data_IF_355923378291
#
_entry.id   IF_355923378291
#
_cell.length_a   1.000
_cell.length_b   1.000
_cell.length_c   1.000
_cell.angle_alpha   90.00
_cell.angle_beta   90.00
_cell.angle_gamma   90.00
#
_symmetry.space_group_name_H-M   'P 1'
#
loop_
_entity.id
_entity.type
_entity.pdbx_description
1 polymer ?
#
# COMPACT_ATOMS: atom_id res chain seq x y z
N UNK A 1 3.71 38.56 -78.58
CA UNK A 1 3.94 37.03 -78.31
C UNK A 1 4.66 36.67 -77.44
N UNK A 2 2.98 36.70 -75.77
CA UNK A 2 3.40 36.37 -74.34
C UNK A 2 3.23 35.09 -73.83
N UNK A 3 4.58 35.02 -73.43
CA UNK A 3 4.52 33.77 -72.74
C UNK A 3 3.80 33.64 -71.01
N UNK A 4 2.95 33.27 -70.66
CA UNK A 4 2.35 33.32 -69.19
C UNK A 4 3.44 32.21 -68.38
N UNK A 5 3.96 32.46 -67.37
CA UNK A 5 4.30 31.56 -66.45
C UNK A 5 3.24 31.15 -65.32
N UNK A 6 3.05 30.13 -65.80
CA UNK A 6 2.20 29.28 -64.34
C UNK A 6 3.11 29.45 -63.10
N UNK A 7 3.06 29.90 -61.89
CA UNK A 7 3.67 29.18 -60.81
C UNK A 7 2.52 28.58 -59.99
N UNK A 8 2.57 27.26 -59.71
CA UNK A 8 1.92 26.04 -58.82
C UNK A 8 2.57 26.51 -57.28
N UNK A 9 1.67 26.67 -56.51
CA UNK A 9 2.11 26.52 -55.01
C UNK A 9 1.88 25.48 -54.82
N UNK A 10 3.12 25.02 -54.20
CA UNK A 10 3.20 23.44 -53.35
C UNK A 10 2.25 23.88 -51.45
N UNK A 11 1.52 24.00 -51.47
CA UNK A 11 0.56 24.19 -50.10
C UNK A 11 1.48 22.65 -49.09
N UNK A 12 1.96 22.82 -48.51
CA UNK A 12 2.54 21.68 -47.18
C UNK A 12 1.59 22.18 -45.88
N UNK A 13 0.81 21.07 -45.85
CA UNK A 13 0.03 20.86 -44.64
C UNK A 13 0.96 20.28 -43.49
N UNK A 14 1.10 21.04 -42.48
CA UNK A 14 1.79 20.99 -41.37
C UNK A 14 0.73 19.97 -40.63
N UNK A 15 0.74 18.76 -40.24
CA UNK A 15 0.32 17.41 -39.38
C UNK A 15 0.70 17.78 -38.47
N UNK A 16 -0.41 18.89 -37.38
CA UNK A 16 -0.09 18.87 -35.87
C UNK A 16 -0.56 17.24 -35.43
N UNK A 17 0.11 16.99 -35.26
CA UNK A 17 0.12 15.38 -34.26
C UNK A 17 -0.56 15.93 -32.92
N UNK A 18 -2.32 15.87 -32.82
CA UNK A 18 -2.45 16.49 -31.63
C UNK A 18 -2.05 15.45 -30.10
N UNK A 19 -1.43 15.30 -29.34
CA UNK A 19 -0.83 14.70 -28.17
C UNK A 19 -2.81 14.27 -27.59
N UNK A 20 -3.13 13.56 -27.56
CA UNK A 20 -4.11 12.95 -27.16
C UNK A 20 -4.29 12.86 -25.29
N UNK A 21 -4.71 13.55 -24.68
CA UNK A 21 -4.54 13.52 -23.46
C UNK A 21 -4.68 12.26 -22.65
N UNK A 22 -3.91 11.91 -21.93
CA UNK A 22 -3.98 10.13 -21.36
C UNK A 22 -5.22 10.30 -20.91
N UNK A 23 -6.10 9.25 -20.96
CA UNK A 23 -7.63 9.20 -20.37
C UNK A 23 -7.10 8.64 -18.76
N UNK A 24 -7.28 9.30 -18.25
CA UNK A 24 -7.65 9.64 -16.53
C UNK A 24 -8.09 7.56 -16.89
N UNK A 25 -7.32 7.10 -16.00
CA UNK A 25 -8.08 5.44 -15.37
C UNK A 25 -9.58 5.65 -14.61
N UNK A 26 -10.23 5.64 -16.03
CA UNK A 26 -11.92 5.48 -15.25
C UNK A 26 -11.93 4.29 -13.99
N UNK A 27 -11.77 4.50 -13.04
CA UNK A 27 -12.60 3.89 -11.61
C UNK A 27 -14.17 3.18 -12.39
N UNK A 28 -13.64 1.89 -12.08
CA UNK A 28 -14.99 0.75 -12.14
C UNK A 28 -16.60 1.53 -12.42
N UNK A 29 -16.60 2.19 -13.39
CA UNK A 29 -17.78 3.03 -13.85
C UNK A 29 -19.13 1.95 -13.84
N UNK A 30 -19.91 1.59 -12.32
CA UNK A 30 -20.66 0.82 -11.99
C UNK A 30 -21.61 1.69 -10.90
N UNK A 31 -22.56 1.35 -10.53
CA UNK A 31 -23.66 2.22 -9.82
C UNK A 31 -23.02 2.07 -8.73
N UNK A 32 -23.70 3.41 -7.98
CA UNK A 32 -23.22 3.61 -6.44
C UNK A 32 -24.19 2.12 -5.64
N UNK A 33 -23.09 1.99 -4.90
CA UNK A 33 -23.73 0.88 -3.82
C UNK A 33 -24.64 1.53 -3.30
N UNK A 34 -25.91 0.01 -2.71
CA UNK A 34 -26.95 0.50 -1.78
C UNK A 34 -26.67 0.06 -0.23
N UNK A 35 -26.22 1.08 0.41
CA UNK A 35 -26.44 0.81 1.69
C UNK A 35 -27.17 0.24 2.66
N UNK A 36 -28.38 0.23 2.18
CA UNK A 36 -29.95 -0.75 2.85
C UNK A 36 -29.46 -2.41 2.58
N UNK A 37 -29.09 -3.05 1.30
CA UNK A 37 -28.45 -3.84 0.92
C UNK A 37 -27.04 -4.36 1.48
N UNK A 38 -26.42 -3.24 1.68
CA UNK A 38 -24.72 -3.54 1.99
C UNK A 38 -25.12 -3.94 3.51
N UNK A 39 -25.93 -3.33 4.40
CA UNK A 39 -26.20 -3.95 5.75
C UNK A 39 -26.30 -4.88 6.08
N UNK A 40 -27.68 -5.61 4.84
CA UNK A 40 -28.22 -6.66 4.96
C UNK A 40 -26.68 -7.91 5.01
N UNK A 41 -25.84 -7.36 3.88
CA UNK A 41 -24.66 -8.36 3.71
C UNK A 41 -23.48 -7.82 4.86
N UNK A 42 -23.39 -6.84 5.18
CA UNK A 42 -22.74 -6.59 6.54
C UNK A 42 -23.47 -7.71 7.69
N UNK A 43 -24.49 -7.66 8.12
CA UNK A 43 -25.09 -8.53 8.80
C UNK A 43 -24.60 -9.90 8.79
N UNK A 44 -25.23 -10.47 7.60
CA UNK A 44 -24.57 -11.66 7.28
C UNK A 44 -23.56 -12.63 7.62
N UNK A 45 -22.03 -11.48 7.28
CA UNK A 45 -21.04 -12.08 7.29
C UNK A 45 -20.00 -11.39 7.80
N UNK A 46 -19.97 -10.16 8.22
CA UNK A 46 -19.23 -9.42 9.02
C UNK A 46 -19.41 -8.42 10.17
N UNK A 47 -20.65 -8.34 11.12
CA UNK A 47 -21.12 -8.80 12.35
C UNK A 47 -20.69 -8.94 13.53
N UNK A 48 -20.51 -10.20 13.23
CA UNK A 48 -19.53 -11.79 14.11
C UNK A 48 -18.07 -11.19 14.41
N UNK A 49 -17.48 -10.55 13.74
CA UNK A 49 -16.54 -9.82 13.90
C UNK A 49 -16.24 -8.19 14.56
N UNK A 50 -17.12 -7.63 13.53
CA UNK A 50 -17.10 -5.68 13.43
C UNK A 50 -17.99 -5.99 14.70
N UNK A 51 -18.74 -6.77 14.73
CA UNK A 51 -19.84 -5.73 15.88
C UNK A 51 -21.46 -4.90 15.39
N UNK A 52 -22.46 -5.28 16.00
CA UNK A 52 -23.82 -4.30 15.34
C UNK A 52 -23.00 -3.13 15.29
N UNK A 53 -23.06 -2.31 16.15
CA UNK A 53 -21.89 -1.32 15.77
C UNK A 53 -21.12 -0.32 14.96
N UNK A 54 -20.59 -1.52 14.38
CA UNK A 54 -19.10 -1.60 13.22
C UNK A 54 -18.43 -0.89 14.45
N UNK A 55 -18.27 -1.11 15.55
CA UNK A 55 -17.20 -0.57 16.60
C UNK A 55 -16.17 -1.71 17.12
N UNK A 56 -15.84 -2.54 16.17
CA UNK A 56 -14.84 -3.75 15.91
C UNK A 56 -15.08 -4.84 17.23
N UNK A 57 -15.79 -4.69 17.84
CA UNK A 57 -16.39 -5.54 19.24
C UNK A 57 -17.45 -6.42 19.19
N UNK A 58 -17.29 -7.35 18.01
CA UNK A 58 -18.30 -8.38 17.50
C UNK A 58 -17.70 -9.70 18.62
N UNK A 59 -18.68 -10.68 18.57
CA UNK A 59 -18.75 -11.38 19.27
C UNK A 59 -17.40 -12.37 19.55
N UNK A 60 -16.68 -12.50 17.93
CA UNK A 60 -15.62 -13.23 17.99
C UNK A 60 -14.20 -12.41 18.33
N UNK A 61 -14.26 -10.94 18.54
CA UNK A 61 -12.91 -10.16 18.63
C UNK A 61 -12.25 -10.37 19.41
N UNK A 62 -13.10 -10.59 20.54
CA UNK A 62 -11.93 -11.01 22.05
C UNK A 62 -10.74 -11.94 21.35
N UNK A 63 -10.86 -13.17 20.57
CA UNK A 63 -9.84 -13.94 20.01
C UNK A 63 -8.98 -13.39 18.69
N UNK A 64 -9.25 -12.27 18.57
CA UNK A 64 -9.04 -11.84 17.15
C UNK A 64 -8.08 -10.80 17.83
N UNK A 65 -6.35 -11.36 16.96
CA UNK A 65 -5.14 -10.30 16.53
C UNK A 65 -4.78 -10.28 15.82
N UNK A 66 -4.61 -9.22 15.07
CA UNK A 66 -4.60 -7.70 15.62
C UNK A 66 -6.51 -7.80 15.53
N UNK A 67 -7.05 -7.00 16.39
CA UNK A 67 -7.96 -6.75 16.39
C UNK A 67 -9.07 -6.36 15.38
N UNK A 68 -10.55 -6.61 15.37
CA UNK A 68 -11.48 -6.07 13.72
C UNK A 68 -11.26 -4.91 13.94
N UNK A 69 -11.75 -4.02 13.32
CA UNK A 69 -11.32 -2.80 12.33
C UNK A 69 -12.72 -2.43 12.95
N UNK A 70 -12.87 -1.34 14.22
CA UNK A 70 -13.96 0.08 14.24
C UNK A 70 -13.90 0.73 13.25
N UNK A 71 -15.18 0.69 12.43
CA UNK A 71 -15.16 1.86 11.19
C UNK A 71 -16.00 3.06 11.68
N UNK A 72 -16.22 3.38 12.97
CA UNK A 72 -16.69 4.64 13.26
C UNK A 72 -16.27 5.71 12.96
N UNK A 73 -14.77 5.47 13.08
CA UNK A 73 -13.34 6.48 13.57
C UNK A 73 -13.12 7.18 11.84
N UNK A 74 -13.62 6.01 11.09
CA UNK A 74 -13.09 6.09 9.52
C UNK A 74 -11.63 6.08 9.19
N UNK A 75 -10.92 5.07 10.39
CA UNK A 75 -9.45 5.12 10.33
C UNK A 75 -9.31 3.35 9.78
N UNK A 76 -8.65 3.70 8.19
CA UNK A 76 -8.33 2.45 7.58
C UNK A 76 -7.01 1.96 7.31
N UNK A 77 -6.17 1.07 7.69
CA UNK A 77 -4.86 0.74 7.76
C UNK A 77 -4.21 0.55 6.71
N UNK A 78 -5.52 -0.37 5.49
CA UNK A 78 -5.01 -0.14 3.91
C UNK A 78 -5.22 0.88 3.05
N UNK A 79 -4.65 1.88 2.99
CA UNK A 79 -5.14 2.71 1.37
C UNK A 79 -4.20 3.31 0.52
N UNK A 80 -4.82 3.36 -0.46
CA UNK A 80 -3.62 3.56 -1.45
C UNK A 80 -3.33 5.71 -1.19
N UNK A 81 -4.39 5.84 -0.37
CA UNK A 81 -4.00 7.64 -0.04
C UNK A 81 -3.10 7.78 0.79
N UNK A 82 -2.47 9.10 0.69
CA UNK A 82 -1.99 9.15 1.55
C UNK A 82 -2.31 8.96 3.29
N UNK A 83 -0.85 9.14 4.34
CA UNK A 83 -1.64 8.65 5.67
C UNK A 83 -2.58 9.66 6.11
N UNK A 84 -3.62 9.39 7.28
CA UNK A 84 -4.35 10.08 7.61
C UNK A 84 -5.41 10.69 6.57
N UNK A 85 -5.80 9.94 5.51
CA UNK A 85 -6.93 10.22 4.68
C UNK A 85 -7.78 8.83 4.55
N UNK A 86 -9.26 9.10 3.72
CA UNK A 86 -9.74 8.08 3.92
C UNK A 86 -9.30 6.98 2.60
N UNK A 87 -9.61 5.27 2.56
CA UNK A 87 -9.39 5.07 1.76
C UNK A 87 -10.29 4.80 0.27
N UNK A 88 -10.28 4.65 -0.57
CA UNK A 88 -10.93 4.49 -1.87
C UNK A 88 -11.80 3.61 -1.73
N UNK A 89 -13.07 3.48 -2.58
CA UNK A 89 -13.86 2.02 -2.61
C UNK A 89 -12.93 1.34 -3.43
N UNK A 90 -11.83 1.22 -4.25
CA UNK A 90 -11.08 0.16 -4.74
C UNK A 90 -10.46 -0.39 -3.24
N UNK A 91 -9.65 1.03 -2.39
CA UNK A 91 -9.00 -0.64 -1.85
C UNK A 91 -9.99 -0.93 -0.42
N UNK A 92 -10.81 -0.25 -0.58
CA UNK A 92 -12.10 -1.37 0.38
C UNK A 92 -12.49 -2.90 -0.29
N UNK A 93 -12.71 -2.62 -1.32
CA UNK A 93 -13.22 -3.84 -2.06
C UNK A 93 -11.95 -5.05 -2.42
N UNK A 94 -10.12 -4.47 -2.26
CA UNK A 94 -9.44 -5.28 -2.55
C UNK A 94 -9.56 -6.05 -0.85
N UNK A 95 -9.52 -5.03 0.20
CA UNK A 95 -9.38 -5.87 1.28
C UNK A 95 -10.77 -6.99 1.71
N UNK A 96 -12.21 -6.61 1.39
CA UNK A 96 -13.37 -7.52 1.47
C UNK A 96 -12.84 -9.07 0.04
N UNK A 97 -12.43 -8.54 -0.84
CA UNK A 97 -12.32 -9.68 -1.82
C UNK A 97 -11.09 -10.85 -1.34
N UNK A 98 -10.19 -9.96 -0.38
CA UNK A 98 -8.92 -10.86 -0.73
C UNK A 98 -8.71 -11.05 0.88
N UNK A 99 -9.69 -10.49 1.60
CA UNK A 99 -9.00 -10.51 2.83
C UNK A 99 -7.46 -10.55 3.63
N UNK A 100 -7.22 -10.71 4.75
CA UNK A 100 -6.32 -9.93 5.09
C UNK A 100 -5.33 -11.12 5.53
N UNK A 101 -4.12 -11.26 4.98
CA UNK A 101 -3.24 -12.39 5.43
C UNK A 101 -2.47 -12.64 6.58
N UNK A 102 -2.49 -13.54 7.50
CA UNK A 102 -1.92 -13.60 8.84
C UNK A 102 -2.85 -12.86 9.68
N UNK A 103 -4.15 -12.38 9.26
CA UNK A 103 -5.12 -12.18 10.30
C UNK A 103 -6.61 -13.14 10.42
N UNK A 104 -7.71 -12.97 11.35
CA UNK A 104 -8.72 -13.59 11.42
C UNK A 104 -9.91 -13.11 10.08
N UNK A 105 -9.68 -11.85 9.03
CA UNK A 105 -10.00 -11.11 7.92
C UNK A 105 -10.24 -12.87 6.99
N UNK A 106 -11.11 -12.79 7.00
CA UNK A 106 -10.57 -13.96 5.69
C UNK A 106 -10.99 -13.18 4.16
N UNK A 107 -10.62 -13.67 3.24
CA UNK A 107 -11.17 -13.50 1.89
C UNK A 107 -12.48 -13.76 1.14
N UNK A 108 -13.39 -12.74 1.19
CA UNK A 108 -14.84 -12.79 0.59
C UNK A 108 -15.51 -12.68 -0.65
N UNK A 109 -14.32 -13.52 -1.51
CA UNK A 109 -14.45 -13.91 -2.45
C UNK A 109 -15.29 -14.15 -3.56
N UNK A 110 -16.29 -15.17 -2.70
CA UNK A 110 -17.45 -15.51 -3.22
C UNK A 110 -19.03 -14.50 -3.21
N UNK A 111 -18.76 -13.21 -2.26
CA UNK A 111 -19.56 -12.11 -2.38
C UNK A 111 -19.41 -11.46 -4.03
N UNK A 112 -20.45 -11.35 -4.38
CA UNK A 112 -20.30 -10.41 -6.21
C UNK A 112 -20.06 -9.41 -5.99
N UNK A 113 -19.37 -8.53 -7.15
CA UNK A 113 -19.14 -7.21 -7.11
C UNK A 113 -20.01 -6.19 -6.50
N UNK A 114 -21.82 -6.69 -6.74
CA UNK A 114 -22.75 -5.78 -6.35
C UNK A 114 -22.33 -5.42 -4.79
N UNK A 115 -22.25 -7.04 -4.05
CA UNK A 115 -22.55 -6.99 -2.80
C UNK A 115 -21.51 -6.68 -2.15
N UNK A 116 -20.42 -6.61 -2.62
CA UNK A 116 -19.03 -6.29 -2.02
C UNK A 116 -19.44 -4.43 -2.55
N UNK A 117 -19.53 -3.99 -3.14
CA UNK A 117 -20.02 -2.64 -3.26
C UNK A 117 -21.07 -1.99 -2.56
N UNK A 118 -22.10 -2.85 -2.49
CA UNK A 118 -23.21 -2.42 -1.14
C UNK A 118 -22.92 -2.66 0.43
N UNK A 119 -21.77 -3.64 0.45
CA UNK A 119 -21.55 -3.26 2.11
C UNK A 119 -20.48 -2.17 2.15
N UNK A 120 -19.97 -2.14 1.17
CA UNK A 120 -18.95 -0.84 1.07
C UNK A 120 -19.49 0.72 1.30
N UNK A 121 -20.56 0.61 0.69
CA UNK A 121 -21.42 2.07 0.86
C UNK A 121 -22.27 2.12 1.89
N UNK A 122 -22.62 0.50 2.73
CA UNK A 122 -23.18 0.47 4.39
C UNK A 122 -21.85 1.41 5.17
N UNK A 123 -20.63 0.89 4.94
CA UNK A 123 -19.44 0.98 5.64
C UNK A 123 -19.22 2.33 5.40
N UNK A 124 -19.14 2.97 4.62
CA UNK A 124 -19.30 4.60 4.47
C UNK A 124 -20.02 5.32 4.95
N UNK A 125 -21.37 5.23 5.73
CA UNK A 125 -22.25 5.68 6.22
C UNK A 125 -21.99 5.69 7.33
N UNK A 126 -21.13 4.27 8.71
CA UNK A 126 -20.62 4.67 9.50
C UNK A 126 -19.89 5.67 10.03
N UNK A 127 -19.03 6.56 9.52
CA UNK A 127 -18.32 7.27 10.06
C UNK A 127 -18.43 8.62 9.18
N UNK A 128 -18.86 9.92 10.08
CA UNK A 128 -19.18 10.93 9.64
C UNK A 128 -17.83 11.72 8.37
N UNK A 129 -16.44 11.19 8.57
CA UNK A 129 -15.67 11.81 7.80
C UNK A 129 -16.15 11.57 6.42
N UNK A 130 -16.54 10.09 5.93
CA UNK A 130 -16.83 9.80 4.52
C UNK A 130 -17.65 11.10 3.98
N UNK A 131 -18.52 12.24 4.09
CA UNK A 131 -19.74 12.50 4.12
C UNK A 131 -18.54 14.46 4.39
N UNK A 132 -17.64 14.49 5.03
CA UNK A 132 -17.34 15.59 5.18
C UNK A 132 -16.10 15.68 4.73
N UNK A 133 -14.61 14.46 4.14
CA UNK A 133 -13.91 14.47 3.60
C UNK A 133 -13.86 13.95 2.37
N UNK A 134 -14.68 12.83 1.67
CA UNK A 134 -14.78 12.15 0.62
C UNK A 134 -13.51 11.50 0.92
N UNK A 135 -13.41 10.27 0.03
CA UNK A 135 -11.92 9.19 -0.16
C UNK A 135 -10.56 10.19 -0.27
N UNK A 136 -9.60 10.01 0.11
CA UNK A 136 -8.40 10.02 -0.44
C UNK A 136 -7.83 9.99 -1.74
N UNK A 137 -7.29 11.43 -2.06
CA UNK A 137 -6.19 11.10 -3.70
C UNK A 137 -5.17 9.74 -3.76
N UNK A 138 -5.45 8.51 -4.11
CA UNK A 138 -4.58 7.94 -4.24
C UNK A 138 -3.14 8.41 -5.09
N UNK A 139 -2.27 7.64 -4.36
CA UNK A 139 -0.68 8.12 -4.40
C UNK A 139 -0.81 7.66 -5.89
N UNK A 140 0.71 8.83 -6.63
CA UNK A 140 1.21 7.80 -8.13
C UNK A 140 2.07 7.29 -7.73
N UNK A 141 1.79 6.14 -8.66
CA UNK A 141 2.94 4.88 -8.19
C UNK A 141 3.45 5.00 -9.84
N UNK A 142 4.82 5.26 -10.25
CA UNK A 142 5.22 5.02 -11.36
C UNK A 142 5.55 3.68 -11.89
N UNK A 143 5.89 3.18 -13.02
CA UNK A 143 6.33 2.32 -13.69
C UNK A 143 7.29 1.51 -12.56
N UNK A 144 7.39 0.04 -12.10
CA UNK A 144 8.25 -0.54 -11.35
C UNK A 144 9.26 -0.32 -12.37
N UNK A 145 10.61 -0.14 -11.82
CA UNK A 145 12.08 -0.21 -12.78
C UNK A 145 12.14 -2.10 -12.27
N UNK A 146 13.05 -1.93 -13.41
CA UNK A 146 14.01 -3.41 -13.23
C UNK A 146 14.49 -3.17 -12.79
N UNK A 147 14.48 -4.32 -11.69
CA UNK A 147 15.38 -4.50 -10.15
C UNK A 147 16.68 -5.04 -10.69
N UNK A 148 17.68 -3.90 -10.54
CA UNK A 148 19.54 -4.17 -10.57
C UNK A 148 19.79 -4.76 -9.20
N UNK A 149 20.53 -5.14 -9.14
CA UNK A 149 21.72 -5.82 -7.93
C UNK A 149 22.14 -4.20 -7.49
N UNK A 150 22.79 -3.25 -7.95
CA UNK A 150 22.68 -1.58 -7.66
C UNK A 150 21.69 -1.37 -6.54
N UNK A 151 20.62 -1.00 -7.32
CA UNK A 151 18.94 -0.84 -6.52
C UNK A 151 18.97 -1.97 -5.31
N UNK A 152 19.01 -2.98 -5.42
CA UNK A 152 19.02 -3.77 -4.19
C UNK A 152 20.13 -3.11 -2.98
N UNK A 153 21.00 -2.98 -3.25
CA UNK A 153 22.30 -2.74 -2.59
C UNK A 153 21.41 -1.29 -1.91
N UNK A 154 21.16 -0.35 -2.76
CA UNK A 154 20.98 1.11 -2.33
C UNK A 154 19.34 0.99 -1.07
N UNK A 155 18.60 0.10 -1.88
CA UNK A 155 17.40 -0.21 -1.29
C UNK A 155 18.22 -0.74 0.11
N UNK A 156 18.78 -1.55 0.28
CA UNK A 156 19.33 -1.63 1.78
C UNK A 156 19.70 -0.73 2.36
N UNK A 157 20.29 0.10 2.25
CA UNK A 157 20.75 1.53 2.67
C UNK A 157 19.87 1.98 3.34
N UNK A 158 19.05 2.67 2.30
CA UNK A 158 17.79 2.93 2.39
C UNK A 158 16.98 2.53 3.81
N UNK A 159 16.60 1.17 3.62
CA UNK A 159 15.71 0.68 4.52
C UNK A 159 16.31 0.72 6.10
N UNK A 160 17.58 0.36 5.90
CA UNK A 160 18.47 0.02 6.75
C UNK A 160 18.53 1.98 7.76
N UNK A 161 18.75 3.00 7.13
CA UNK A 161 18.85 4.30 7.30
C UNK A 161 17.10 4.74 7.83
N UNK A 162 16.16 4.11 7.41
CA UNK A 162 14.60 4.94 7.42
C UNK A 162 13.51 3.88 8.18
N UNK A 163 14.10 2.45 8.03
CA UNK A 163 12.83 1.21 8.56
C UNK A 163 12.94 0.57 9.37
N UNK A 164 14.81 0.40 9.67
CA UNK A 164 15.10 -0.88 10.45
C UNK A 164 15.03 -0.38 12.17
N UNK A 165 14.70 0.92 12.30
CA UNK A 165 14.11 1.55 13.61
C UNK A 165 13.04 0.43 13.72
N UNK A 166 12.38 0.39 13.51
CA UNK A 166 11.00 -0.70 13.32
C UNK A 166 11.46 -1.78 12.99
N UNK A 167 11.68 -2.12 11.78
CA UNK A 167 11.53 -3.45 11.57
C UNK A 167 12.90 -4.33 11.87
N UNK A 168 14.43 -3.72 12.12
CA UNK A 168 15.45 -4.20 12.50
C UNK A 168 15.85 -4.69 10.92
N UNK A 169 16.26 -6.23 11.05
CA UNK A 169 17.02 -6.74 10.13
C UNK A 169 15.70 -7.07 9.15
N UNK A 170 14.87 -6.87 9.11
CA UNK A 170 13.19 -7.55 8.43
C UNK A 170 12.20 -8.18 9.17
N UNK A 171 13.05 -9.00 10.29
CA UNK A 171 12.15 -9.81 11.15
C UNK A 171 10.89 -9.15 11.97
N UNK A 172 11.03 -7.82 12.06
CA UNK A 172 10.22 -6.73 12.92
C UNK A 172 10.94 -6.98 14.35
N UNK A 173 12.35 -6.55 14.73
CA UNK A 173 13.00 -6.93 15.76
C UNK A 173 13.54 -5.72 16.32
N UNK A 174 13.02 -4.93 15.41
CA UNK A 174 13.96 -3.77 15.61
C UNK A 174 14.10 -3.04 17.02
N UNK A 175 14.69 -1.51 17.44
CA UNK A 175 14.83 -1.24 18.81
C UNK A 175 13.52 -1.08 18.85
N UNK A 176 12.84 -0.20 18.35
CA UNK A 176 11.15 0.58 18.48
C UNK A 176 10.62 -0.55 18.82
N UNK A 177 10.37 -1.66 18.39
CA UNK A 177 9.98 -3.38 18.46
C UNK A 177 9.62 -3.47 19.79
N UNK A 178 11.04 -3.67 20.42
CA UNK A 178 11.21 -4.10 21.77
C UNK A 178 10.78 -3.85 22.28
N UNK A 179 10.98 -2.26 22.58
CA UNK A 179 10.71 -1.15 23.68
C UNK A 179 8.81 -1.73 23.78
N UNK A 180 8.38 -2.08 22.93
CA UNK A 180 6.61 -2.00 22.65
C UNK A 180 6.02 -1.18 21.92
N UNK A 181 5.01 -1.07 21.40
CA UNK A 181 4.72 -0.42 20.22
C UNK A 181 2.84 -0.49 20.50
N UNK A 182 2.20 0.53 20.49
CA UNK A 182 0.72 0.39 20.32
C UNK A 182 0.10 1.20 19.05
N UNK A 183 -1.25 0.57 18.24
CA UNK A 183 -1.76 1.60 17.47
C UNK A 183 -2.59 2.27 18.22
N UNK A 184 -3.39 3.45 17.52
CA UNK A 184 -4.49 4.46 17.84
C UNK A 184 -5.72 3.95 18.85
N UNK A 185 -5.83 3.03 18.87
CA UNK A 185 -6.74 2.07 20.16
C UNK A 185 -6.39 1.57 20.78
N UNK A 186 -4.54 1.72 21.46
CA UNK A 186 -4.19 1.02 22.71
C UNK A 186 -3.63 -0.17 22.57
N UNK A 187 -3.69 -0.54 21.35
CA UNK A 187 -3.87 -2.19 21.01
C UNK A 187 -2.06 -2.44 20.71
N UNK A 188 -1.31 -3.32 21.52
CA UNK A 188 -0.04 -4.01 21.12
C UNK A 188 0.05 -4.03 19.67
N UNK A 189 0.97 -4.01 19.08
CA UNK A 189 1.12 -3.77 17.85
C UNK A 189 2.45 -4.11 17.33
N UNK A 190 3.18 -4.61 15.99
CA UNK A 190 4.51 -5.30 15.97
C UNK A 190 4.74 -5.04 14.80
N UNK A 191 5.79 -4.41 14.02
CA UNK A 191 6.04 -4.54 12.78
C UNK A 191 6.29 -5.63 12.49
N UNK A 192 5.53 -6.13 11.08
CA UNK A 192 5.59 -6.97 9.92
C UNK A 192 6.89 -7.41 10.14
N UNK A 193 7.22 -9.27 9.98
CA UNK A 193 8.36 -9.74 9.90
C UNK A 193 8.36 -9.87 7.92
N UNK A 194 8.87 -9.16 7.47
CA UNK A 194 9.18 -9.14 5.96
C UNK A 194 10.09 -10.30 5.66
N UNK A 195 10.33 -10.91 6.18
CA UNK A 195 10.83 -12.22 5.43
C UNK A 195 10.33 -13.47 5.47
N UNK A 196 9.35 -13.08 5.56
CA UNK A 196 8.14 -14.24 5.37
C UNK A 196 7.57 -14.01 4.00
N UNK A 197 8.06 -13.69 3.29
CA UNK A 197 7.53 -13.66 1.92
C UNK A 197 5.80 -12.93 1.31
N UNK A 198 5.16 -12.49 2.45
CA UNK A 198 4.01 -12.03 2.70
C UNK A 198 3.44 -10.68 3.69
N UNK A 199 2.78 -10.22 2.98
CA UNK A 199 2.32 -9.33 4.30
C UNK A 199 0.64 -9.27 4.21
N UNK A 200 -0.07 -8.34 5.24
CA UNK A 200 -1.25 -8.66 6.09
C UNK A 200 -1.64 -8.28 4.20
N UNK A 201 -1.40 -7.18 3.54
CA UNK A 201 -1.81 -6.66 2.35
C UNK A 201 -1.13 -6.56 0.84
N UNK A 202 0.62 -6.92 1.30
CA UNK A 202 1.25 -7.06 0.44
C UNK A 202 1.62 -8.27 -0.28
N UNK A 203 1.70 -8.54 -1.38
CA UNK A 203 2.38 -9.58 -2.33
C UNK A 203 3.15 -9.34 -3.25
N UNK A 204 3.54 -8.14 -3.53
CA UNK A 204 4.16 -7.38 -4.65
C UNK A 204 4.87 -6.79 -4.37
N UNK A 205 6.15 -6.32 -5.01
CA UNK A 205 6.79 -5.01 -4.76
C UNK A 205 5.90 -4.17 -5.05
N UNK A 206 5.16 -3.46 -6.45
CA UNK A 206 4.05 -2.48 -6.12
C UNK A 206 3.15 -2.42 -4.81
N UNK A 207 2.60 -3.10 -4.33
CA UNK A 207 2.28 -3.33 -2.86
C UNK A 207 2.99 -3.25 -1.81
N UNK A 208 4.20 -3.33 -1.71
CA UNK A 208 5.33 -2.72 -0.62
C UNK A 208 5.79 -1.15 -0.73
N UNK A 209 5.91 -0.99 -2.19
CA UNK A 209 6.08 0.29 -2.59
C UNK A 209 4.58 1.31 -1.78
N UNK A 210 3.48 0.78 -2.04
CA UNK A 210 2.46 1.69 -1.86
C UNK A 210 2.46 1.81 -0.31
N UNK A 211 2.76 0.66 0.79
CA UNK A 211 3.11 0.90 2.28
C UNK A 211 3.67 1.76 2.37
N UNK A 212 5.13 1.96 1.86
CA UNK A 212 5.92 2.16 2.21
C UNK A 212 5.74 4.12 1.68
N UNK A 213 5.20 4.06 0.58
CA UNK A 213 4.58 5.98 0.46
C UNK A 213 3.42 6.38 1.42
N UNK A 214 2.21 5.29 1.50
CA UNK A 214 1.38 6.06 1.85
C UNK A 214 1.10 5.45 3.37
N UNK A 215 2.19 4.88 3.79
CA UNK A 215 2.45 4.36 5.53
C UNK A 215 0.45 3.56 6.30
N UNK A 216 0.56 3.45 7.04
CA UNK A 216 -0.23 2.35 7.19
C UNK A 216 -1.13 3.43 8.83
N UNK A 217 -2.31 3.92 8.19
CA UNK A 217 -3.20 4.57 9.16
C UNK A 217 -3.35 4.10 10.30
N UNK A 218 -3.31 4.70 11.69
CA UNK A 218 -3.50 4.40 12.42
C UNK A 218 -2.65 3.13 13.45
N UNK A 219 -1.47 3.23 12.90
CA UNK A 219 -0.36 2.75 13.52
C UNK A 219 0.88 3.61 13.58
N UNK A 220 1.75 3.28 14.09
CA UNK A 220 3.07 4.00 14.11
C UNK A 220 4.14 3.87 12.83
N UNK A 221 3.19 3.29 11.90
CA UNK A 221 4.19 3.20 10.45
C UNK A 221 3.66 4.38 9.46
N UNK A 222 4.68 5.62 9.45
CA UNK A 222 4.22 6.89 8.91
C UNK A 222 4.71 6.36 7.20
N UNK A 223 3.68 7.40 6.48
CA UNK A 223 4.27 7.68 5.36
C UNK A 223 5.96 7.95 5.23
N UNK A 224 6.75 7.38 3.55
CA UNK A 224 7.63 8.06 3.16
C UNK A 224 8.19 8.84 2.47
N UNK A 225 6.77 9.66 1.88
CA UNK A 225 6.65 10.12 0.72
C UNK A 225 7.23 12.03 0.53
N UNK A 226 7.25 12.25 2.04
CA UNK A 226 8.35 13.47 2.36
C UNK A 226 9.34 13.10 2.49
N UNK A 227 10.23 11.73 3.10
CA UNK A 227 11.50 11.32 3.17
C UNK A 227 12.27 10.76 1.88
N UNK A 228 11.43 9.85 1.00
CA UNK A 228 12.10 8.92 0.26
C UNK A 228 11.62 9.98 -1.29
N UNK A 229 12.25 9.80 -2.65
CA UNK A 229 11.55 9.95 -3.57
C UNK A 229 10.85 8.46 -4.05
N UNK A 230 10.18 8.42 -5.28
CA UNK A 230 9.61 7.52 -5.89
C UNK A 230 10.72 6.56 -6.13
N UNK A 231 11.82 6.69 -6.77
CA UNK A 231 12.65 5.71 -7.20
C UNK A 231 13.45 4.86 -6.02
N UNK A 232 13.70 5.84 -4.90
CA UNK A 232 14.17 5.55 -3.71
C UNK A 232 13.40 4.59 -3.04
N UNK A 233 12.12 4.78 -3.02
CA UNK A 233 10.81 3.49 -2.77
C UNK A 233 11.16 2.40 -3.32
N UNK A 234 10.69 2.03 -4.57
CA UNK A 234 11.17 1.57 -5.45
C UNK A 234 12.53 0.31 -4.83
N UNK A 235 13.29 0.99 -4.49
CA UNK A 235 14.86 0.60 -4.20
C UNK A 235 14.45 -0.15 -3.07
N UNK A 236 13.80 0.35 -2.39
CA UNK A 236 13.48 -0.61 -0.80
C UNK A 236 12.45 -1.40 -0.98
N UNK A 237 11.26 -1.23 -1.85
CA UNK A 237 10.37 -2.18 -1.96
C UNK A 237 10.99 -3.49 -2.64
N UNK A 238 11.90 -3.37 -3.84
CA UNK A 238 12.77 -4.35 -4.10
C UNK A 238 13.46 -5.06 -3.32
N UNK A 239 14.16 -4.48 -2.28
CA UNK A 239 15.45 -4.97 -1.10
C UNK A 239 14.29 -5.31 -0.44
N UNK A 240 13.17 -5.21 -0.01
CA UNK A 240 12.17 -5.92 1.08
C UNK A 240 11.52 -7.49 0.24
N UNK A 241 11.21 -7.32 -0.98
CA UNK A 241 11.43 -8.62 -1.77
C UNK A 241 12.41 -9.49 -1.76
N UNK A 242 13.13 -9.07 -2.11
CA UNK A 242 14.61 -9.98 -1.89
C UNK A 242 14.71 -10.39 -0.57
N UNK A 243 14.39 -9.62 0.68
CA UNK A 243 14.53 -9.92 2.07
C UNK A 243 14.21 -11.85 1.96
N UNK A 244 12.62 -11.88 1.39
CA UNK A 244 11.72 -12.80 2.23
C UNK A 244 10.96 -13.75 0.97
N UNK A 245 12.01 -13.48 -0.02
CA UNK A 245 11.64 -15.02 -1.38
C UNK A 245 10.08 -14.88 -1.41
N UNK A 246 9.80 -13.82 -1.62
CA UNK A 246 8.25 -13.37 -2.17
C UNK A 246 8.07 -13.97 -2.97
N UNK A 247 6.73 -14.25 -3.37
CA UNK A 247 6.23 -15.15 -4.41
C UNK A 247 6.12 -14.71 -5.70
N UNK A 248 6.89 -13.46 -5.97
CA UNK A 248 6.87 -12.78 -7.15
C UNK A 248 8.14 -12.38 -7.23
N UNK A 249 8.52 -12.75 -6.87
CA UNK A 249 10.44 -12.45 -6.98
C UNK A 249 11.18 -13.12 -7.85
N UNK A 250 11.50 -12.47 -8.49
CA UNK A 250 12.44 -13.01 -10.06
C UNK A 250 13.65 -13.71 -9.24
N UNK A 251 13.69 -14.49 -9.93
CA UNK A 251 15.42 -15.49 -9.93
C UNK A 251 16.45 -14.21 -9.75
N UNK A 252 16.57 -13.25 -10.70
CA UNK A 252 17.46 -12.22 -10.23
C UNK A 252 17.94 -11.45 -8.72
N UNK A 253 16.10 -10.79 -8.40
CA UNK A 253 16.35 -10.50 -7.25
C UNK A 253 16.59 -11.66 -5.89
N UNK A 254 16.46 -12.80 -6.06
CA UNK A 254 16.47 -14.16 -5.44
C UNK A 254 18.35 -14.03 -5.11
N UNK A 255 19.01 -13.92 -6.27
CA UNK A 255 20.39 -13.90 -6.44
C UNK A 255 21.10 -13.05 -5.44
N UNK A 256 20.24 -11.74 -5.99
CA UNK A 256 20.67 -10.61 -5.66
C UNK A 256 21.27 -10.38 -3.81
N UNK A 257 19.86 -11.29 -3.40
CA UNK A 257 19.40 -11.31 -1.76
C UNK A 257 20.56 -11.70 -0.85
N UNK A 258 20.70 -13.14 -2.09
CA UNK A 258 21.81 -14.09 -1.44
C UNK A 258 23.03 -13.89 -1.31
N UNK A 259 23.63 -12.81 -2.18
CA UNK A 259 24.99 -12.11 -2.69
C UNK A 259 25.15 -11.06 -1.19
N UNK A 260 24.04 -10.36 -0.89
CA UNK A 260 23.94 -9.53 0.02
C UNK A 260 24.21 -10.03 1.71
N UNK A 261 25.12 -9.23 2.51
CA UNK A 261 25.60 -9.88 3.78
C UNK A 261 24.20 -9.67 4.68
N UNK A 262 24.02 -10.62 5.72
CA UNK A 262 22.94 -10.57 6.60
C UNK A 262 22.64 -8.80 7.10
N UNK A 263 21.34 -8.75 6.78
CA UNK A 263 20.94 -7.37 8.01
C UNK A 263 21.75 -7.12 8.86
N UNK A 264 21.93 -5.90 8.97
CA UNK A 264 23.28 -5.78 10.95
C UNK A 264 24.24 -6.19 10.93
N UNK A 265 24.68 -6.79 9.96
CA UNK A 265 26.23 -7.01 9.41
C UNK A 265 27.02 -5.69 8.72
N UNK A 266 26.82 -4.31 8.96
CA UNK A 266 27.19 -3.09 8.61
C UNK A 266 28.86 -3.03 9.35
N UNK A 267 29.49 -2.98 8.50
CA UNK A 267 30.96 -2.86 9.30
C UNK A 267 31.06 -1.77 10.48
N UNK A 268 32.06 -2.33 11.10
CA UNK A 268 32.13 -1.82 12.66
C UNK A 268 32.29 -0.28 12.36
N UNK A 269 31.53 0.80 13.19
CA UNK A 269 31.61 2.28 12.41
C UNK A 269 33.54 2.35 12.92
N UNK A 270 34.28 2.91 12.22
CA UNK A 270 35.71 2.83 12.07
C UNK A 270 35.68 3.48 13.27
N UNK A 271 36.51 2.99 14.59
CA UNK A 271 36.91 3.34 15.68
C UNK A 271 37.48 4.67 15.82
N UNK A 272 36.67 6.03 16.04
CA UNK A 272 37.66 7.27 16.02
C UNK A 272 38.80 6.80 17.15
N UNK A 273 40.25 7.03 16.34
CA UNK A 273 41.09 7.22 17.17
C UNK A 273 41.35 8.84 17.26
N UNK A 274 40.56 8.92 19.04
CA UNK A 274 40.82 9.73 19.04
C UNK A 274 42.85 9.67 19.59
N UNK A 275 43.66 10.47 19.15
CA UNK A 275 44.97 10.56 19.19
C UNK A 275 44.89 11.30 20.53
N UNK A 276 45.34 11.08 21.39
CA UNK A 276 45.35 11.70 22.73
C UNK A 276 46.89 12.70 22.72
#
# INVERSE_FOLDING_TARGET
MSTAAVVSALMVGALTLGAAPLAAQAGVGGAAGDAGRGRQVYERYCVQCHGERTDGAGEVARWSQPRPRDFRQGIFKFSTARYGFLPTTADLDRVIQNGLYGTRMPPFAALSTRERRDVIAYLQTRSPRWRTEGPGTPIAIPAEPTPTREAVTRGRELFEANCSKCHGDGTGNGPSAVKGMVDDWGAAITPANLTLGRGKWARTARDIYVRAMAGINGTPMPESADVLTPEQVWQVAHYVQALGGWSRSTPELRRFAAELPPPGAGEPAAADTVKQ
#
